data_IF_772466563615
#
_entry.id   IF_772466563615
#
_cell.length_a   1.000
_cell.length_b   1.000
_cell.length_c   1.000
_cell.angle_alpha   90.00
_cell.angle_beta   90.00
_cell.angle_gamma   90.00
#
_symmetry.space_group_name_H-M   'P 1'
#
loop_
_entity.id
_entity.type
_entity.pdbx_description
1 polymer ?
#
# COMPACT_ATOMS: atom_id res chain seq x y z
N UNK A 1 2.83 0.37 -15.03
CA UNK A 1 3.28 -1.42 -14.34
C UNK A 1 2.26 -2.23 -13.81
N UNK A 2 1.06 -2.99 -14.24
CA UNK A 2 0.30 -3.34 -13.27
C UNK A 2 0.42 -4.46 -12.60
N UNK A 3 -0.21 -4.56 -11.23
CA UNK A 3 0.27 -5.54 -10.47
C UNK A 3 0.23 -6.84 -11.51
N UNK A 4 1.59 -7.67 -11.27
CA UNK A 4 1.55 -8.75 -12.18
C UNK A 4 2.35 -8.93 -13.35
N UNK A 5 2.56 -7.25 -14.21
CA UNK A 5 3.07 -7.77 -15.50
C UNK A 5 4.64 -8.00 -15.79
N UNK A 6 5.45 -7.92 -14.49
CA UNK A 6 6.81 -8.34 -14.21
C UNK A 6 6.87 -10.08 -14.02
N UNK A 7 7.25 -10.62 -14.80
CA UNK A 7 8.04 -12.27 -14.60
C UNK A 7 9.52 -12.11 -13.56
N UNK A 8 10.16 -11.08 -13.68
CA UNK A 8 11.91 -10.92 -13.07
C UNK A 8 11.21 -10.51 -11.78
N UNK A 9 12.17 -11.37 -11.10
CA UNK A 9 11.85 -10.90 -9.77
C UNK A 9 13.15 -9.77 -9.06
N UNK A 10 12.36 -9.11 -8.01
CA UNK A 10 13.53 -8.09 -7.72
C UNK A 10 14.99 -8.96 -7.19
N UNK A 11 15.57 -8.10 -7.55
CA UNK A 11 17.18 -8.39 -7.41
C UNK A 11 17.79 -8.74 -5.95
N UNK A 12 16.55 -7.73 -4.55
CA UNK A 12 16.85 -8.48 -2.99
C UNK A 12 15.72 -9.41 -3.13
N UNK A 13 14.67 -10.69 -3.75
CA UNK A 13 13.70 -11.56 -3.27
C UNK A 13 15.01 -12.66 -3.31
N UNK A 14 15.84 -12.87 -3.63
CA UNK A 14 16.73 -14.26 -3.45
C UNK A 14 17.94 -13.56 -1.99
N UNK A 15 18.41 -12.74 -1.99
CA UNK A 15 18.44 -12.37 -0.37
C UNK A 15 17.60 -12.59 0.55
N UNK A 16 16.79 -12.31 0.71
CA UNK A 16 15.40 -11.84 1.45
C UNK A 16 15.04 -13.62 1.88
N UNK A 17 14.97 -14.86 0.83
CA UNK A 17 14.53 -16.04 1.37
C UNK A 17 15.72 -16.87 1.46
N UNK A 18 16.51 -16.63 0.84
CA UNK A 18 17.92 -17.00 1.57
C UNK A 18 18.09 -16.93 3.19
N UNK A 19 17.63 -15.51 3.52
CA UNK A 19 17.88 -15.36 5.16
C UNK A 19 16.67 -15.80 5.67
N UNK A 20 15.62 -16.38 5.18
CA UNK A 20 14.57 -16.69 5.55
C UNK A 20 14.58 -17.95 5.45
N UNK A 21 15.22 -19.01 4.51
CA UNK A 21 15.59 -20.40 4.83
C UNK A 21 16.71 -20.03 5.96
N UNK A 22 17.87 -19.45 5.87
CA UNK A 22 18.68 -19.58 7.71
C UNK A 22 17.88 -19.34 8.59
N UNK A 23 16.73 -18.63 8.69
CA UNK A 23 16.08 -18.10 10.03
C UNK A 23 15.13 -19.42 10.12
N UNK A 24 14.84 -20.28 9.20
CA UNK A 24 14.01 -22.02 9.35
C UNK A 24 15.05 -22.77 9.75
N UNK A 25 16.58 -22.77 9.25
CA UNK A 25 17.25 -23.57 9.90
C UNK A 25 17.98 -23.43 11.16
N UNK A 26 17.96 -22.40 11.49
CA UNK A 26 18.69 -22.17 13.15
C UNK A 26 17.82 -21.56 14.03
N UNK A 27 16.12 -21.66 13.81
CA UNK A 27 14.99 -21.34 14.48
C UNK A 27 15.38 -20.06 14.90
N UNK A 28 16.28 -19.19 14.60
CA UNK A 28 16.08 -18.00 14.83
C UNK A 28 16.53 -17.06 13.76
N UNK A 29 16.64 -16.01 13.34
CA UNK A 29 17.11 -14.97 12.39
C UNK A 29 18.61 -14.24 13.12
N UNK A 30 19.46 -14.69 11.81
CA UNK A 30 20.84 -14.72 12.14
C UNK A 30 21.38 -13.20 12.22
N UNK A 31 22.01 -12.69 13.61
CA UNK A 31 22.64 -11.64 13.45
C UNK A 31 23.92 -11.17 13.20
N UNK A 32 24.20 -12.30 12.38
CA UNK A 32 25.50 -12.36 11.57
C UNK A 32 25.35 -12.21 10.56
N UNK A 33 26.12 -11.56 9.40
CA UNK A 33 25.70 -12.26 7.93
C UNK A 33 26.63 -12.89 7.02
N UNK A 34 25.63 -13.81 6.45
CA UNK A 34 26.93 -15.25 6.07
C UNK A 34 26.84 -15.07 4.59
N UNK A 35 26.57 -14.09 4.36
CA UNK A 35 25.84 -14.06 2.75
C UNK A 35 27.21 -12.43 2.11
N UNK A 36 27.70 -11.60 3.08
CA UNK A 36 28.22 -10.48 2.63
C UNK A 36 29.76 -11.32 2.58
N UNK A 37 30.61 -10.27 1.67
CA UNK A 37 31.97 -10.33 1.87
C UNK A 37 32.62 -9.26 2.30
N UNK A 38 31.98 -8.11 2.48
CA UNK A 38 32.62 -7.71 4.03
C UNK A 38 32.14 -7.37 5.41
N UNK A 39 32.97 -6.86 5.88
CA UNK A 39 32.57 -6.59 7.32
C UNK A 39 31.61 -6.12 7.54
N UNK A 40 30.31 -6.85 7.93
CA UNK A 40 29.03 -6.36 8.47
C UNK A 40 28.90 -5.68 9.82
N UNK A 41 27.92 -5.33 9.97
CA UNK A 41 27.59 -4.63 11.31
C UNK A 41 26.95 -5.63 12.07
N UNK A 42 27.06 -5.37 13.04
CA UNK A 42 26.81 -7.02 14.81
C UNK A 42 26.06 -5.76 16.11
N UNK A 43 24.60 -6.47 16.07
CA UNK A 43 23.96 -7.22 15.05
C UNK A 43 23.69 -6.95 13.96
N UNK A 44 23.79 -7.41 12.37
CA UNK A 44 23.13 -7.39 11.41
C UNK A 44 21.49 -7.12 11.76
N UNK A 45 20.53 -6.42 11.47
CA UNK A 45 18.69 -6.28 11.65
C UNK A 45 18.32 -6.84 10.19
N UNK A 46 18.10 -7.72 9.70
CA UNK A 46 17.57 -8.39 8.77
C UNK A 46 15.67 -8.08 9.05
N UNK A 47 15.22 -6.80 8.60
CA UNK A 47 13.71 -5.98 9.20
C UNK A 47 12.73 -6.76 8.31
N UNK A 48 12.96 -7.78 7.39
CA UNK A 48 12.50 -8.26 6.53
C UNK A 48 12.22 -9.74 6.32
N UNK A 49 13.12 -10.60 7.87
CA UNK A 49 12.94 -12.17 7.89
C UNK A 49 11.63 -12.65 8.20
N UNK A 50 10.84 -12.17 8.13
CA UNK A 50 9.44 -13.28 8.51
C UNK A 50 9.03 -13.05 6.94
N UNK A 51 9.03 -11.83 6.03
CA UNK A 51 8.98 -12.06 4.66
C UNK A 51 9.29 -13.08 4.05
N UNK A 52 10.65 -13.26 4.19
CA UNK A 52 11.88 -13.81 3.67
C UNK A 52 11.37 -15.58 3.88
N UNK A 53 11.48 -15.79 5.46
CA UNK A 53 10.47 -17.56 5.85
C UNK A 53 8.84 -17.70 5.02
N UNK A 54 8.19 -16.84 4.83
CA UNK A 54 6.93 -16.61 4.09
C UNK A 54 7.38 -17.18 2.55
N UNK A 55 8.12 -16.28 2.10
CA UNK A 55 8.25 -16.01 0.63
C UNK A 55 9.58 -17.63 0.11
N UNK A 56 10.28 -17.78 1.29
CA UNK A 56 10.99 -19.28 0.90
C UNK A 56 10.11 -20.29 0.86
N UNK A 57 9.06 -20.14 1.90
CA UNK A 57 7.94 -21.53 2.25
C UNK A 57 7.14 -21.49 0.82
N UNK A 58 7.11 -20.46 -0.01
CA UNK A 58 5.78 -20.52 -0.78
C UNK A 58 6.20 -20.80 -2.17
N UNK A 59 7.94 -20.55 -2.35
CA UNK A 59 8.37 -21.05 -3.36
C UNK A 59 8.81 -22.44 -3.17
N UNK A 60 9.54 -23.00 -2.20
CA UNK A 60 10.02 -24.65 -2.23
C UNK A 60 8.57 -24.98 -2.16
N UNK A 61 7.51 -24.86 -1.55
CA UNK A 61 6.06 -25.92 -1.43
C UNK A 61 5.53 -26.05 -2.65
N UNK A 62 4.94 -24.47 -3.18
CA UNK A 62 4.19 -24.48 -3.95
C UNK A 62 4.22 -23.47 -5.19
N UNK A 63 6.00 -23.40 -5.52
CA UNK A 63 6.39 -22.83 -6.85
C UNK A 63 6.48 -21.36 -6.98
N UNK A 64 6.58 -21.25 -7.86
CA UNK A 64 6.60 -19.57 -8.82
C UNK A 64 5.47 -18.93 -8.65
N UNK A 65 4.37 -19.85 -9.00
CA UNK A 65 3.16 -19.60 -9.36
C UNK A 65 2.18 -18.63 -7.58
N UNK A 66 2.50 -19.33 -7.16
CA UNK A 66 1.88 -19.32 -5.67
C UNK A 66 2.40 -17.75 -5.02
N UNK A 67 3.71 -17.65 -5.59
CA UNK A 67 3.70 -16.45 -4.73
C UNK A 67 3.45 -15.09 -5.58
N UNK A 68 3.05 -15.27 -6.70
CA UNK A 68 2.41 -14.93 -7.64
C UNK A 68 0.70 -14.17 -7.57
N UNK A 69 0.43 -15.35 -7.28
CA UNK A 69 -0.65 -15.52 -6.57
C UNK A 69 -0.99 -15.06 -4.88
N UNK A 70 0.00 -14.84 -4.21
CA UNK A 70 0.07 -14.53 -3.16
C UNK A 70 0.08 -13.09 -3.03
N UNK A 71 1.22 -12.39 -3.96
CA UNK A 71 1.23 -11.05 -4.15
C UNK A 71 0.01 -10.00 -4.49
N UNK A 72 -0.69 -11.00 -5.85
CA UNK A 72 -1.84 -10.32 -5.93
C UNK A 72 -3.06 -10.47 -5.04
N UNK A 73 -2.81 -11.50 -4.23
CA UNK A 73 -4.00 -11.71 -3.11
C UNK A 73 -3.66 -10.67 -2.11
N UNK A 74 -2.55 -10.29 -1.28
CA UNK A 74 -2.09 -8.97 -1.06
C UNK A 74 -2.88 -7.48 -1.50
N UNK A 75 -2.30 -7.76 -2.88
CA UNK A 75 -2.83 -6.39 -3.57
C UNK A 75 -4.38 -5.86 -3.65
N UNK A 76 -5.15 -7.09 -3.82
CA UNK A 76 -6.57 -7.47 -3.73
C UNK A 76 -7.05 -7.15 -2.31
N UNK A 77 -6.66 -7.84 -1.25
CA UNK A 77 -7.18 -7.96 0.09
C UNK A 77 -7.00 -5.95 0.12
N UNK A 78 -5.48 -5.41 0.29
CA UNK A 78 -5.45 -4.01 0.28
C UNK A 78 -6.37 -2.93 -0.45
N UNK A 79 -6.52 -3.19 -1.63
CA UNK A 79 -7.51 -2.29 -2.41
C UNK A 79 -9.20 -2.65 -1.91
N UNK A 80 -9.56 -3.99 -2.00
CA UNK A 80 -10.79 -4.11 -1.16
C UNK A 80 -11.32 -3.23 0.41
N UNK A 81 -10.08 -3.80 1.28
CA UNK A 81 -10.14 -3.29 2.41
C UNK A 81 -10.31 -1.35 2.26
N UNK A 82 -9.26 -0.81 1.61
CA UNK A 82 -9.59 0.89 1.63
C UNK A 82 -11.42 0.36 0.83
N UNK A 83 -11.51 0.56 -0.27
CA UNK A 83 -12.81 0.55 -1.10
C UNK A 83 -13.70 -0.01 -0.04
N UNK A 84 -13.91 -1.10 1.24
CA UNK A 84 -14.70 -1.15 2.64
C UNK A 84 -14.62 0.09 3.16
N UNK A 85 -13.49 0.52 3.56
CA UNK A 85 -13.46 1.82 4.65
C UNK A 85 -13.75 3.02 3.73
N UNK A 86 -13.82 3.37 2.71
CA UNK A 86 -14.30 4.48 1.74
C UNK A 86 -16.12 4.03 1.50
N UNK A 87 -16.42 3.08 1.65
CA UNK A 87 -17.81 2.69 1.20
C UNK A 87 -18.30 3.10 2.57
N UNK A 88 -17.56 2.94 3.21
CA UNK A 88 -18.51 3.05 5.35
C UNK A 88 -18.43 4.54 5.52
N UNK A 89 -16.99 5.32 4.74
CA UNK A 89 -17.44 6.84 4.70
C UNK A 89 -18.35 7.78 4.12
N UNK A 90 -19.48 6.89 3.19
CA UNK A 90 -20.51 7.13 2.58
C UNK A 90 -20.13 7.23 1.33
N UNK A 91 -19.01 6.76 0.19
CA UNK A 91 -18.60 6.95 -0.79
C UNK A 91 -19.74 5.98 -1.92
N UNK A 92 -20.04 6.13 -2.86
CA UNK A 92 -20.80 4.97 -4.03
C UNK A 92 -20.11 4.46 -4.51
N UNK A 93 -20.77 3.34 -4.90
CA UNK A 93 -20.00 2.08 -5.63
C UNK A 93 -18.86 3.01 -7.02
N UNK A 94 -19.83 3.84 -7.67
CA UNK A 94 -19.18 4.35 -8.51
C UNK A 94 -17.98 5.59 -8.24
N UNK A 95 -18.48 6.19 -7.44
CA UNK A 95 -17.08 7.14 -6.60
C UNK A 95 -16.07 6.22 -6.34
N UNK A 96 -15.97 4.89 -5.76
CA UNK A 96 -14.78 3.95 -5.56
C UNK A 96 -14.18 3.27 -6.77
N UNK A 97 -15.16 3.13 -7.92
CA UNK A 97 -14.83 2.92 -9.35
C UNK A 97 -13.84 3.47 -9.93
N UNK A 98 -13.99 5.05 -10.09
CA UNK A 98 -13.75 6.17 -10.70
C UNK A 98 -12.44 6.52 -10.03
N UNK A 99 -12.40 6.23 -8.58
CA UNK A 99 -10.74 6.20 -8.07
C UNK A 99 -9.76 4.92 -8.03
N UNK A 100 -10.50 4.01 -8.09
CA UNK A 100 -9.68 2.42 -8.75
C UNK A 100 -9.13 2.68 -9.52
N UNK A 101 -9.83 2.49 -10.59
CA UNK A 101 -9.85 2.90 -12.02
C UNK A 101 -8.55 4.23 -12.39
N UNK A 102 -9.40 5.04 -11.82
CA UNK A 102 -7.55 6.23 -11.52
C UNK A 102 -6.42 5.56 -11.05
N UNK A 103 -6.53 5.06 -10.17
CA UNK A 103 -5.17 4.42 -9.80
C UNK A 103 -4.62 3.06 -10.56
N UNK A 104 -5.47 1.93 -11.12
CA UNK A 104 -4.81 1.20 -12.41
C UNK A 104 -4.88 1.78 -13.39
N UNK A 105 -5.30 2.45 -13.96
CA UNK A 105 -4.83 3.35 -15.69
C UNK A 105 -3.74 4.01 -15.52
N UNK A 106 -2.73 4.27 -14.61
CA UNK A 106 -1.80 5.18 -14.26
C UNK A 106 -0.86 5.01 -12.82
N UNK A 107 -0.55 3.65 -12.06
CA UNK A 107 0.25 3.16 -11.55
C UNK A 107 1.43 2.32 -12.86
N UNK A 108 1.16 3.09 -14.06
CA UNK A 108 1.99 2.46 -15.10
C UNK A 108 3.46 2.82 -14.95
N UNK A 109 3.99 3.56 -14.51
CA UNK A 109 5.29 3.84 -14.09
C UNK A 109 6.25 4.03 -12.52
N UNK A 110 7.05 2.74 -12.82
CA UNK A 110 8.51 3.25 -11.51
C UNK A 110 8.06 2.14 -10.54
N UNK A 111 7.05 1.02 -9.96
CA UNK A 111 7.14 0.48 -9.43
C UNK A 111 7.35 -1.06 -10.18
N UNK A 112 8.42 -1.76 -9.93
CA UNK A 112 9.11 -2.17 -10.83
C UNK A 112 9.04 -3.77 -10.72
N UNK A 113 8.82 -4.17 -9.15
CA UNK A 113 8.86 -5.62 -8.75
C UNK A 113 7.46 -6.11 -8.14
N UNK A 114 7.28 -7.70 -8.99
CA UNK A 114 5.92 -8.17 -8.48
C UNK A 114 6.18 -8.93 -6.63
N UNK A 115 7.13 -8.85 -6.58
CA UNK A 115 7.68 -9.65 -5.41
C UNK A 115 8.46 -9.05 -4.05
N UNK A 116 7.78 -8.42 -3.33
CA UNK A 116 8.25 -7.62 -2.55
C UNK A 116 7.37 -7.25 -1.06
N UNK A 117 8.21 -7.84 0.15
CA UNK A 117 7.79 -7.75 1.59
C UNK A 117 6.95 -5.98 1.97
N UNK A 118 6.97 -5.13 1.11
CA UNK A 118 6.13 -3.89 1.08
C UNK A 118 4.57 -4.05 1.07
N UNK A 119 4.37 -5.15 0.15
CA UNK A 119 3.05 -5.51 0.30
C UNK A 119 2.30 -5.21 1.51
N UNK A 120 3.15 -6.29 2.39
CA UNK A 120 1.97 -6.48 3.37
C UNK A 120 2.03 -4.98 4.06
N UNK A 121 2.68 -3.83 4.04
CA UNK A 121 2.78 -2.80 4.68
C UNK A 121 1.66 -1.83 3.89
N UNK A 122 1.70 -1.96 2.52
CA UNK A 122 0.75 -2.01 2.10
C UNK A 122 -0.92 -2.35 2.74
N UNK A 123 -1.01 -3.46 3.03
CA UNK A 123 -1.98 -3.99 3.09
C UNK A 123 -2.22 -3.77 4.97
N UNK A 124 -1.04 -3.58 5.78
CA UNK A 124 -1.62 -3.29 6.99
C UNK A 124 -2.24 -1.25 6.98
N UNK A 125 -1.39 -0.65 6.31
CA UNK A 125 -1.56 0.76 6.26
C UNK A 125 -2.98 0.68 6.08
N UNK A 126 -3.95 0.44 5.59
CA UNK A 126 -4.99 -0.12 4.60
C UNK A 126 -6.06 -0.68 5.91
N UNK A 127 -5.53 -1.16 6.80
CA UNK A 127 -5.94 -1.98 7.76
C UNK A 127 -6.22 -1.34 9.19
N UNK A 128 -5.09 -0.67 8.87
CA UNK A 128 -4.75 0.79 10.12
C UNK A 128 -5.74 1.85 10.15
N UNK A 129 -6.05 1.94 8.79
CA UNK A 129 -7.01 3.58 8.40
C UNK A 129 -8.37 2.96 8.95
N UNK A 130 -8.74 1.21 8.16
CA UNK A 130 -9.94 0.91 8.61
C UNK A 130 -10.45 1.20 10.19
N UNK A 131 -9.28 0.62 10.75
CA UNK A 131 -9.43 0.13 12.22
C UNK A 131 -9.49 2.06 12.68
N UNK A 132 -8.91 2.54 12.27
CA UNK A 132 -9.14 4.48 12.62
C UNK A 132 -10.60 4.83 12.54
N UNK A 133 -11.15 5.08 11.31
CA UNK A 133 -12.03 5.36 10.45
C UNK A 133 -13.35 4.42 11.82
N UNK A 134 -13.49 3.15 11.69
CA UNK A 134 -14.20 2.29 12.62
C UNK A 134 -14.46 2.85 14.13
N UNK A 135 -12.90 3.22 14.54
CA UNK A 135 -13.64 3.54 15.81
C UNK A 135 -13.73 5.08 15.84
N UNK A 136 -13.61 6.28 14.68
CA UNK A 136 -14.67 7.71 14.82
C UNK A 136 -15.48 7.42 14.59
N UNK A 137 -16.56 6.34 13.70
CA UNK A 137 -17.62 5.54 14.09
C UNK A 137 -18.24 5.13 15.06
N UNK A 138 -17.68 4.90 16.31
CA UNK A 138 -18.30 4.62 17.59
C UNK A 138 -17.90 2.79 18.01
N UNK A 139 -17.17 2.70 16.87
CA UNK A 139 -16.54 0.95 17.25
C UNK A 139 -15.28 1.48 17.53
N UNK A 140 -14.97 1.37 18.89
CA UNK A 140 -12.91 1.59 18.83
C UNK A 140 -12.76 0.15 19.42
N UNK A 141 -13.30 -1.01 20.04
CA UNK A 141 -12.55 -2.07 20.35
C UNK A 141 -11.79 -3.02 18.75
N UNK A 142 -11.75 -2.17 18.04
CA UNK A 142 -10.68 -2.52 17.17
C UNK A 142 -9.46 -1.98 17.46
N UNK A 143 -9.23 -0.92 17.62
CA UNK A 143 -8.27 -0.08 18.22
C UNK A 143 -7.25 -0.93 19.08
N UNK A 144 -7.84 -2.45 19.87
CA UNK A 144 -7.37 -3.36 20.56
C UNK A 144 -6.38 -4.52 19.39
N UNK A 145 -6.68 -4.12 18.03
CA UNK A 145 -5.36 -4.69 17.05
C UNK A 145 -4.77 -4.33 16.52
N UNK A 146 -4.79 -3.10 16.67
CA UNK A 146 -3.60 -2.35 16.28
C UNK A 146 -2.33 -2.49 16.77
N UNK A 147 -2.19 -2.87 18.25
CA UNK A 147 -1.08 -3.34 18.76
C UNK A 147 -0.09 -4.71 18.35
N UNK A 148 -1.14 -5.37 18.64
CA UNK A 148 -0.61 -6.94 18.03
C UNK A 148 -0.56 -7.14 16.48
N UNK A 149 -1.46 -6.30 16.11
CA UNK A 149 -0.77 -6.08 14.08
C UNK A 149 0.18 -5.16 13.62
N UNK A 150 0.78 -4.39 15.25
CA UNK A 150 1.66 -3.85 14.60
C UNK A 150 3.35 -4.52 15.53
N UNK A 151 3.23 -5.71 15.97
CA UNK A 151 3.97 -6.63 16.37
C UNK A 151 4.06 -7.48 15.07
N UNK A 152 3.18 -8.06 14.46
CA UNK A 152 3.46 -8.82 13.40
C UNK A 152 4.09 -7.76 11.96
N UNK A 153 3.42 -6.98 12.16
CA UNK A 153 4.24 -5.86 10.84
C UNK A 153 5.80 -5.57 11.11
N UNK A 154 6.07 -5.17 12.29
CA UNK A 154 7.55 -5.11 12.68
C UNK A 154 8.62 -6.27 12.31
N UNK A 155 7.96 -7.55 12.29
CA UNK A 155 8.85 -8.59 11.89
C UNK A 155 8.73 -8.88 10.19
N UNK A 156 7.62 -8.47 9.79
CA UNK A 156 7.71 -9.02 8.10
C UNK A 156 8.35 -7.56 7.72
N UNK A 157 8.14 -6.39 7.74
CA UNK A 157 8.50 -5.24 7.02
C UNK A 157 8.98 -4.38 8.22
N UNK A 158 9.97 -3.20 7.48
CA UNK A 158 9.93 -2.05 8.78
C UNK A 158 9.30 -0.91 8.22
N UNK A 159 8.16 -0.84 7.36
CA UNK A 159 6.95 0.28 6.94
C UNK A 159 5.85 0.04 7.76
N UNK A 160 6.50 -0.83 9.06
CA UNK A 160 5.07 -0.43 10.46
C UNK A 160 5.38 1.05 11.25
N UNK A 161 6.65 1.99 10.76
CA UNK A 161 6.71 3.40 10.36
C UNK A 161 5.67 4.18 10.28
N UNK A 162 4.99 3.42 8.86
CA UNK A 162 3.73 4.54 8.57
C UNK A 162 2.84 4.18 9.53
N UNK A 163 2.49 2.92 9.75
CA UNK A 163 1.62 2.71 10.51
C UNK A 163 1.25 3.71 12.26
N UNK A 164 2.80 3.79 12.67
CA UNK A 164 2.83 4.81 14.04
C UNK A 164 2.68 6.60 13.56
N UNK A 165 3.00 6.75 12.56
CA UNK A 165 2.76 7.88 11.62
C UNK A 165 1.45 7.87 11.17
N UNK A 166 0.71 7.05 10.96
CA UNK A 166 -0.66 7.13 10.56
C UNK A 166 -1.38 7.30 11.67
N UNK A 167 -1.12 6.97 13.20
CA UNK A 167 -2.07 7.08 14.20
C UNK A 167 -1.66 8.64 14.65
N UNK A 168 -0.33 9.28 14.68
CA UNK A 168 -0.06 10.31 14.58
C UNK A 168 -0.58 11.32 13.88
N UNK A 169 -1.00 10.93 12.94
CA UNK A 169 -1.78 12.24 11.90
C UNK A 169 -2.87 11.82 12.20
N UNK A 170 -3.59 10.64 12.77
CA UNK A 170 -5.00 10.89 13.22
C UNK A 170 -5.38 11.81 14.54
N UNK A 171 -4.03 11.26 15.07
CA UNK A 171 -3.87 12.21 16.58
C UNK A 171 -4.34 13.89 16.20
N UNK A 172 -3.14 14.44 15.62
CA UNK A 172 -3.28 15.78 14.93
C UNK A 172 -5.01 16.00 14.54
N UNK A 173 -5.02 15.42 13.61
CA UNK A 173 -6.77 15.32 13.02
C UNK A 173 -7.86 15.48 13.91
N UNK A 174 -7.63 14.63 15.12
CA UNK A 174 -8.90 14.68 16.42
C UNK A 174 -8.33 16.06 17.05
N UNK A 175 -6.76 16.73 17.31
CA UNK A 175 -6.68 17.79 18.03
C UNK A 175 -7.02 18.70 16.99
N UNK A 176 -7.16 18.80 16.02
CA UNK A 176 -7.56 19.94 14.65
C UNK A 176 -8.65 20.52 14.91
N UNK A 177 -9.45 18.95 15.57
CA UNK A 177 -11.36 18.68 15.38
C UNK A 177 -11.89 19.37 16.85
N UNK A 178 -10.68 19.36 17.86
CA UNK A 178 -11.25 19.74 19.48
C UNK A 178 -11.70 18.19 19.72
N UNK A 179 -11.06 17.02 19.21
CA UNK A 179 -11.71 15.90 20.27
C UNK A 179 -11.04 15.21 20.93
N UNK A 180 -10.99 14.68 22.33
CA UNK A 180 -10.35 14.09 23.00
C UNK A 180 -9.59 13.01 22.63
N UNK A 181 -8.34 12.50 21.62
CA UNK A 181 -7.88 11.87 21.23
C UNK A 181 -7.19 10.68 22.66
N UNK A 182 -7.67 10.39 23.69
CA UNK A 182 -6.95 8.83 24.54
C UNK A 182 -6.98 8.44 24.20
N UNK A 183 -7.77 7.84 23.59
CA UNK A 183 -7.55 6.23 23.07
C UNK A 183 -6.72 6.06 22.06
N UNK A 184 -6.22 6.93 21.58
CA UNK A 184 -5.04 7.06 20.13
C UNK A 184 -4.01 7.07 20.62
N UNK A 185 -3.85 7.99 21.83
CA UNK A 185 -2.38 8.38 22.50
C UNK A 185 -2.00 6.36 23.35
N UNK A 186 -3.01 6.12 24.45
CA UNK A 186 -2.97 4.62 24.80
C UNK A 186 -2.37 3.38 23.97
N UNK A 187 -3.28 3.78 22.34
CA UNK A 187 -3.00 3.14 21.12
C UNK A 187 -1.62 3.15 20.47
N UNK A 188 -1.69 4.02 20.00
CA UNK A 188 -0.24 4.73 19.44
C UNK A 188 1.26 4.75 20.54
N UNK A 189 1.05 4.41 21.93
CA UNK A 189 2.00 3.94 22.80
C UNK A 189 2.08 2.39 22.92
N UNK A 190 1.20 1.47 23.15
CA UNK A 190 1.18 -0.44 23.05
C UNK A 190 1.24 -0.44 21.64
N UNK A 191 1.51 0.40 20.48
CA UNK A 191 1.42 0.08 19.29
C UNK A 191 3.06 0.14 18.92
N UNK A 192 3.38 1.45 19.72
CA UNK A 192 5.05 1.41 19.37
C UNK A 192 5.77 0.86 20.34
N UNK A 193 5.23 0.33 21.58
CA UNK A 193 5.87 -0.78 22.57
C UNK A 193 6.20 -2.21 21.71
N UNK A 194 4.90 -2.49 20.97
CA UNK A 194 4.93 -4.16 20.36
C UNK A 194 5.63 -4.00 19.32
N UNK A 195 6.43 -2.58 18.51
CA UNK A 195 7.73 -3.05 18.05
C UNK A 195 8.74 -3.79 18.60
N UNK A 196 8.99 -3.45 19.65
CA UNK A 196 10.07 -4.54 20.31
C UNK A 196 9.65 -5.94 20.81
N UNK A 197 8.67 -6.54 19.94
CA UNK A 197 8.51 -8.15 20.21
C UNK A 197 9.09 -8.31 18.51
N UNK A 198 10.34 -7.96 18.51
CA UNK A 198 11.02 -8.54 17.17
C UNK A 198 12.29 -9.29 17.29
N UNK A 199 13.23 -10.06 17.18
CA UNK A 199 14.43 -10.43 17.16
C UNK A 199 15.61 -9.92 17.99
N UNK A 200 15.21 -8.62 17.22
CA UNK A 200 16.64 -7.43 17.23
C UNK A 200 16.13 -6.25 18.74
N UNK A 201 14.80 -6.35 19.08
CA UNK A 201 14.33 -5.46 20.45
C UNK A 201 14.47 -4.29 19.56
N UNK A 202 15.62 -3.43 20.59
CA UNK A 202 15.82 -2.15 20.17
C UNK A 202 16.53 -1.60 19.34
N UNK A 203 17.66 -2.82 19.21
CA UNK A 203 18.43 -2.20 17.67
C UNK A 203 17.46 -2.20 16.53
N UNK A 204 16.68 -3.01 16.35
CA UNK A 204 15.86 -2.67 15.41
C UNK A 204 15.54 -1.02 14.93
N UNK A 205 15.15 0.15 16.30
CA UNK A 205 15.06 1.16 16.12
C UNK A 205 16.36 2.01 15.35
N UNK A 206 17.18 1.46 15.91
CA UNK A 206 18.72 2.14 15.04
C UNK A 206 18.86 2.13 14.13
N UNK A 207 18.52 1.05 13.90
CA UNK A 207 18.34 0.32 12.53
C UNK A 207 17.79 1.16 11.47
N UNK A 208 16.55 0.98 11.79
CA UNK A 208 15.52 2.03 11.02
C UNK A 208 15.97 3.60 10.88
N UNK A 209 16.72 4.48 12.13
CA UNK A 209 16.94 5.65 12.20
C UNK A 209 18.19 5.44 11.19
N UNK A 210 19.41 5.32 10.93
CA UNK A 210 19.70 5.00 10.05
C UNK A 210 19.65 4.94 8.73
N UNK A 211 19.14 4.17 8.36
CA UNK A 211 18.25 3.51 7.01
C UNK A 211 17.10 4.65 6.73
N UNK A 212 16.64 5.01 7.53
CA UNK A 212 15.71 6.58 6.97
C UNK A 212 16.78 7.74 6.31
N UNK A 213 17.64 7.79 6.79
CA UNK A 213 18.75 8.96 6.95
C UNK A 213 19.52 8.55 5.66
N UNK A 214 19.83 7.65 5.57
CA UNK A 214 20.59 6.89 4.44
C UNK A 214 19.98 7.76 3.26
N UNK A 215 20.96 8.01 2.29
CA UNK A 215 20.57 9.03 0.98
C UNK A 215 20.74 7.38 -0.06
N UNK A 216 20.13 7.65 -1.08
CA UNK A 216 19.57 6.58 -2.07
C UNK A 216 19.78 7.52 -3.54
N UNK A 217 20.81 8.06 -3.99
CA UNK A 217 20.85 8.76 -5.20
C UNK A 217 21.18 7.69 -6.29
N UNK A 218 21.29 6.69 -6.15
CA UNK A 218 21.19 5.56 -7.50
C UNK A 218 19.80 4.56 -7.66
N UNK A 219 18.79 4.33 -6.79
CA UNK A 219 17.79 4.14 -6.79
C UNK A 219 16.53 5.18 -7.00
N UNK A 220 15.90 4.68 -8.16
CA UNK A 220 15.00 5.33 -8.49
C UNK A 220 13.96 5.70 -8.07
N UNK A 221 13.06 4.66 -6.98
CA UNK A 221 11.89 5.10 -6.60
C UNK A 221 11.92 6.04 -5.10
N UNK A 222 13.01 6.21 -4.79
CA UNK A 222 13.54 7.42 -4.10
C UNK A 222 13.62 8.67 -4.34
N UNK A 223 13.63 8.99 -5.50
CA UNK A 223 13.74 9.99 -6.50
C UNK A 223 12.42 10.76 -6.39
N UNK A 224 12.35 12.19 -6.35
CA UNK A 224 10.75 12.71 -6.45
C UNK A 224 10.17 12.55 -7.47
N UNK A 225 8.75 12.29 -7.68
CA UNK A 225 7.92 12.60 -8.46
C UNK A 225 8.45 13.50 -9.84
N UNK A 226 8.76 13.17 -11.56
CA UNK A 226 8.58 14.27 -12.15
C UNK A 226 7.62 14.90 -12.20
N UNK A 227 7.48 16.10 -12.27
CA UNK A 227 6.30 17.06 -12.80
C UNK A 227 5.97 16.96 -14.13
N UNK A 228 7.11 17.11 -15.47
CA UNK A 228 6.44 16.80 -16.57
C UNK A 228 6.40 15.57 -17.37
N UNK A 229 6.47 14.57 -16.60
CA UNK A 229 6.72 13.73 -16.78
C UNK A 229 4.87 13.33 -17.00
N UNK A 230 4.37 12.34 -18.75
CA UNK A 230 3.67 11.19 -18.98
C UNK A 230 3.09 10.46 -17.49
N UNK A 231 4.02 10.18 -17.03
CA UNK A 231 4.26 8.61 -15.99
C UNK A 231 3.67 9.25 -14.34
N UNK A 232 3.79 10.32 -14.45
CA UNK A 232 3.13 11.17 -12.96
C UNK A 232 1.54 11.54 -13.01
N UNK A 233 0.80 11.24 -14.49
CA UNK A 233 -0.62 11.31 -14.45
C UNK A 233 -1.29 11.33 -13.65
N UNK A 234 -1.12 9.82 -13.28
CA UNK A 234 -1.64 8.96 -12.35
C UNK A 234 -1.51 9.88 -10.92
N UNK A 235 -0.33 10.43 -10.22
CA UNK A 235 -0.53 11.09 -9.22
C UNK A 235 -0.73 12.10 -9.14
N UNK A 236 -1.07 12.98 -10.36
CA UNK A 236 -1.59 14.24 -10.52
C UNK A 236 -3.14 14.14 -10.79
N UNK A 237 -3.77 12.99 -11.22
CA UNK A 237 -5.34 13.03 -11.53
C UNK A 237 -5.29 12.76 -9.94
N UNK A 238 -5.12 11.73 -9.10
CA UNK A 238 -5.06 11.19 -7.54
C UNK A 238 -5.17 12.95 -7.01
N UNK A 239 -3.98 13.71 -7.35
CA UNK A 239 -3.89 14.49 -6.74
C UNK A 239 -4.98 16.08 -6.69
N UNK A 240 -5.36 16.04 -7.80
CA UNK A 240 -6.55 16.70 -8.58
C UNK A 240 -7.84 16.03 -7.81
N UNK A 241 -8.49 15.32 -7.55
CA UNK A 241 -9.37 14.49 -6.93
C UNK A 241 -9.23 14.69 -5.77
N UNK A 242 -8.23 14.88 -5.08
CA UNK A 242 -8.07 14.84 -3.45
C UNK A 242 -8.60 16.32 -3.43
N UNK A 243 -8.01 17.03 -3.83
CA UNK A 243 -8.20 18.80 -3.49
C UNK A 243 -9.21 19.50 -4.06
N UNK A 244 -10.16 18.80 -4.62
CA UNK A 244 -11.42 18.63 -5.42
C UNK A 244 -12.62 18.07 -4.09
N UNK A 245 -11.99 16.69 -3.79
CA UNK A 245 -12.94 16.19 -2.60
C UNK A 245 -13.04 17.21 -1.43
N UNK A 246 -11.46 17.42 -0.77
CA UNK A 246 -11.15 18.85 0.06
C UNK A 246 -12.75 19.77 -0.28
N UNK A 247 -12.26 20.78 -1.34
CA UNK A 247 -12.63 21.90 -1.61
C UNK A 247 -13.84 21.95 -1.59
N UNK A 248 -14.85 20.64 -1.84
CA UNK A 248 -16.30 20.34 -1.91
C UNK A 248 -17.07 19.57 -0.68
N UNK A 249 -15.99 19.34 -0.07
CA UNK A 249 -16.07 18.73 1.47
C UNK A 249 -17.62 19.42 2.08
N UNK A 250 -18.77 19.10 2.34
CA UNK A 250 -20.05 19.83 3.32
C UNK A 250 -19.27 19.94 4.50
N UNK A 251 -18.39 19.21 5.17
CA UNK A 251 -17.45 19.64 6.25
C UNK A 251 -15.78 18.31 6.49
N UNK A 252 -15.13 19.21 6.83
CA UNK A 252 -13.92 18.58 6.81
C UNK A 252 -13.61 17.41 7.54
N UNK A 253 -13.68 16.60 7.40
CA UNK A 253 -12.89 15.07 8.17
C UNK A 253 -11.26 15.46 8.43
N UNK A 254 -10.74 15.86 9.61
CA UNK A 254 -9.70 16.66 9.58
C UNK A 254 -8.26 15.28 9.39
N UNK A 255 -8.60 14.31 9.89
CA UNK A 255 -8.01 12.94 10.15
C UNK A 255 -7.50 12.69 8.54
N UNK A 256 -8.80 12.80 7.43
CA UNK A 256 -8.69 12.09 6.44
C UNK A 256 -7.57 12.79 5.53
N UNK A 257 -7.78 14.50 5.87
CA UNK A 257 -7.15 15.73 5.46
C UNK A 257 -5.64 15.49 5.35
N UNK A 258 -5.66 15.40 6.37
CA UNK A 258 -4.14 15.51 6.91
C UNK A 258 -3.43 14.06 6.29
N UNK A 259 -3.64 12.87 6.46
CA UNK A 259 -3.39 11.91 5.65
C UNK A 259 -3.24 12.08 4.98
N UNK A 260 -4.06 12.18 3.42
CA UNK A 260 -4.11 12.53 2.01
C UNK A 260 -3.09 13.90 1.85
N UNK A 261 -2.70 14.90 3.10
CA UNK A 261 -1.97 15.91 2.13
C UNK A 261 -0.51 15.38 2.99
N UNK A 262 -0.35 15.02 3.65
CA UNK A 262 0.88 14.30 4.20
C UNK A 262 1.43 12.70 3.31
N UNK A 263 0.19 12.07 2.72
CA UNK A 263 0.82 10.93 2.13
C UNK A 263 1.44 11.87 0.73
N UNK A 264 0.41 12.61 0.25
CA UNK A 264 0.67 13.63 -1.03
C UNK A 264 1.62 14.13 -1.19
N UNK A 265 2.43 14.68 0.16
CA UNK A 265 3.58 15.20 -0.04
C UNK A 265 4.69 14.59 0.18
N UNK A 266 4.66 13.62 0.79
CA UNK A 266 5.68 11.93 0.95
C UNK A 266 6.18 11.09 -0.52
N UNK A 267 4.64 11.09 -1.00
CA UNK A 267 4.74 10.35 -2.68
C UNK A 267 5.20 11.03 -3.03
N UNK A 268 5.17 12.97 -3.52
CA UNK A 268 6.10 14.07 -4.33
C UNK A 268 7.05 13.73 -4.31
N UNK A 269 7.77 13.65 -3.15
CA UNK A 269 9.28 13.81 -2.40
C UNK A 269 9.88 12.17 -3.34
N UNK A 270 9.21 10.68 -3.00
CA UNK A 270 9.51 9.95 -3.24
C UNK A 270 8.56 9.07 -4.13
N UNK A 271 8.90 8.55 -5.04
CA UNK A 271 8.31 7.62 -5.77
C UNK A 271 7.78 6.39 -4.51
N UNK A 272 8.27 5.68 -4.30
CA UNK A 272 8.34 4.78 -3.49
C UNK A 272 6.82 4.89 -2.68
N UNK A 273 6.45 6.26 -1.92
CA UNK A 273 5.90 6.43 -1.07
C UNK A 273 4.22 6.71 -1.52
N UNK A 274 4.25 6.57 -2.96
CA UNK A 274 2.65 6.95 -4.23
C UNK A 274 1.60 6.13 -3.50
N UNK A 275 2.04 4.61 -3.48
CA UNK A 275 1.05 4.02 -2.93
C UNK A 275 0.46 4.30 -1.97
N UNK A 276 0.86 4.84 -0.81
CA UNK A 276 0.27 5.53 0.13
C UNK A 276 -1.03 6.41 0.18
N UNK A 277 -0.54 7.25 -0.48
CA UNK A 277 -1.10 8.19 -1.20
C UNK A 277 -2.38 7.74 -2.15
N UNK A 278 -2.24 6.97 -3.08
CA UNK A 278 -3.36 6.13 -3.32
C UNK A 278 -4.33 5.60 -2.57
N UNK A 279 -3.90 4.54 -1.93
CA UNK A 279 -4.46 3.81 -0.72
C UNK A 279 -5.43 5.16 -0.11
N UNK A 280 -4.87 6.33 0.56
CA UNK A 280 -5.68 7.46 1.67
C UNK A 280 -6.66 7.82 0.53
N UNK A 281 -6.15 8.05 -0.82
CA UNK A 281 -7.39 8.34 -1.63
C UNK A 281 -8.14 7.80 -1.83
N UNK A 282 -8.44 6.74 -1.99
CA UNK A 282 -9.55 5.31 -2.12
C UNK A 282 -10.45 5.20 -0.73
N UNK A 283 -9.40 5.74 0.23
CA UNK A 283 -10.50 5.52 1.33
C UNK A 283 -11.58 7.08 1.78
N UNK A 284 -10.62 8.40 1.09
CA UNK A 284 -11.56 9.67 1.65
C UNK A 284 -12.06 9.87 0.56
N UNK A 285 -11.42 10.05 -1.00
CA UNK A 285 -12.02 10.97 -1.82
C UNK A 285 -12.75 10.66 -2.28
N UNK A 286 -14.03 9.16 -2.22
CA UNK A 286 -15.22 8.38 -2.54
C UNK A 286 -16.59 8.89 -1.90
N UNK A 287 -16.36 9.41 -0.38
CA UNK A 287 -17.79 10.21 0.08
C UNK A 287 -17.46 11.32 -0.58
N UNK A 288 -16.67 12.16 -0.67
CA UNK A 288 -17.01 13.89 -1.04
C UNK A 288 -16.98 13.66 -2.86
N UNK A 289 -16.66 12.93 -3.61
CA UNK A 289 -17.16 12.58 -5.12
C UNK A 289 -18.31 12.38 -5.25
N UNK A 290 -18.96 11.05 -4.09
CA UNK A 290 -20.12 10.70 -4.72
C UNK A 290 -21.14 11.42 -4.64
N UNK A 291 -21.46 12.80 -4.03
CA UNK A 291 -22.70 14.00 -4.61
C UNK A 291 -22.30 14.34 -5.41
N UNK A 292 -21.14 14.37 -5.93
CA UNK A 292 -20.85 15.28 -7.40
C UNK A 292 -21.22 14.35 -8.61
N UNK A 293 -20.95 13.22 -8.62
CA UNK A 293 -21.17 12.14 -9.46
C UNK A 293 -22.53 11.62 -9.51
N UNK A 294 -22.98 11.64 -8.65
CA UNK A 294 -24.72 11.30 -8.24
C UNK A 294 -25.49 12.75 -9.18
N UNK A 295 -25.28 13.76 -8.84
CA UNK A 295 -25.76 14.95 -9.94
C UNK A 295 -25.14 14.74 -11.12
N UNK A 296 -24.24 14.50 -11.52
CA UNK A 296 -23.82 14.52 -13.38
C UNK A 296 -24.70 13.10 -14.03
N UNK A 297 -24.89 12.10 -13.44
CA UNK A 297 -25.53 10.82 -13.22
C UNK A 297 -26.90 11.06 -13.48
N UNK A 298 -27.35 11.82 -12.28
CA UNK A 298 -28.83 12.32 -12.89
C UNK A 298 -29.54 13.56 -13.89
N UNK A 299 -28.67 14.34 -14.16
CA UNK A 299 -28.28 15.36 -15.15
C UNK A 299 -28.28 14.47 -16.68
N UNK A 300 -27.69 13.62 -16.23
CA UNK A 300 -26.99 12.77 -17.81
C UNK A 300 -28.04 11.56 -17.88
N UNK A 301 -29.34 11.71 -16.90
CA UNK A 301 -30.10 10.35 -17.08
C UNK A 301 -31.22 11.52 -18.18
N UNK A 302 -31.46 10.86 -19.17
CA UNK A 302 -32.74 11.26 -20.09
C UNK A 302 -33.57 11.11 -19.57
N UNK A 303 -34.89 11.74 -19.66
CA UNK A 303 -36.25 11.58 -19.71
C UNK A 303 -37.11 10.24 -20.86
N UNK A 304 -35.85 9.31 -21.10
CA UNK A 304 -36.63 8.45 -21.99
C UNK A 304 -35.66 7.19 -21.85
N UNK A 305 -36.55 6.71 -21.16
CA UNK A 305 -36.33 5.00 -20.84
C UNK A 305 -35.06 4.11 -21.44
N UNK A 306 -35.29 4.45 -23.02
CA UNK A 306 -33.74 3.48 -23.66
C UNK A 306 -32.35 4.20 -23.65
N UNK A 307 -32.40 5.50 -23.16
CA UNK A 307 -30.96 5.83 -23.23
C UNK A 307 -30.27 5.58 -21.78
N UNK A 308 -31.03 5.63 -20.60
CA UNK A 308 -29.60 5.38 -19.29
C UNK A 308 -29.43 3.78 -19.15
N UNK A 309 -30.58 2.87 -20.12
CA UNK A 309 -29.65 1.23 -20.36
C UNK A 309 -28.84 1.39 -21.41
N UNK A 310 -28.79 2.54 -22.13
CA UNK A 310 -27.97 2.44 -23.16
C UNK A 310 -26.41 2.65 -22.88
N UNK A 311 -26.44 4.21 -21.78
CA UNK A 311 -25.19 4.53 -21.21
C UNK A 311 -24.84 3.78 -19.99
N UNK A 312 -25.86 3.15 -19.03
CA UNK A 312 -25.06 2.21 -18.35
C UNK A 312 -24.32 0.67 -18.96
N UNK A 313 -25.05 0.44 -20.11
CA UNK A 313 -24.29 -0.59 -21.32
C UNK A 313 -23.34 -0.31 -21.54
N UNK A 314 -23.31 0.65 -22.12
CA UNK A 314 -22.19 1.62 -22.32
C UNK A 314 -21.06 1.66 -21.54
N UNK A 315 -21.30 2.36 -19.97
CA UNK A 315 -20.34 1.94 -19.51
C UNK A 315 -19.90 0.75 -18.72
N UNK A 316 -20.50 -0.15 -19.01
CA UNK A 316 -20.32 -1.73 -18.57
C UNK A 316 -19.39 -2.22 -19.22
N UNK A 317 -19.48 -1.73 -20.44
CA UNK A 317 -18.93 -2.40 -22.00
C UNK A 317 -17.50 -1.69 -21.59
N UNK A 318 -17.36 -0.42 -21.62
CA UNK A 318 -16.93 0.17 -21.61
C UNK A 318 -15.19 -0.35 -20.27
N UNK A 319 -15.95 -0.40 -19.04
CA UNK A 319 -15.71 -0.90 -17.76
C UNK A 319 -15.21 -2.62 -18.01
N UNK A 320 -16.23 -3.41 -18.86
CA UNK A 320 -16.07 -4.79 -19.42
C UNK A 320 -14.63 -4.29 -19.95
N UNK A 321 -14.61 -3.56 -21.45
CA UNK A 321 -13.27 -3.71 -22.32
C UNK A 321 -12.01 -3.04 -21.34
N UNK A 322 -12.21 -2.42 -20.40
CA UNK A 322 -11.02 -2.04 -19.79
C UNK A 322 -10.48 -3.03 -18.90
N UNK A 323 -11.54 -4.02 -18.27
CA UNK A 323 -11.30 -4.86 -17.14
C UNK A 323 -10.87 -6.13 -18.39
N UNK A 324 -11.10 -6.96 -19.44
CA UNK A 324 -10.95 -7.75 -20.50
C UNK A 324 -9.73 -7.18 -20.84
N UNK A 325 -9.47 -5.74 -21.38
CA UNK A 325 -8.43 -5.45 -22.23
C UNK A 325 -7.38 -5.53 -20.94
N UNK A 326 -7.32 -4.97 -19.17
CA UNK A 326 -6.28 -5.35 -18.04
C UNK A 326 -6.34 -6.99 -17.97
N UNK A 327 -7.15 -8.35 -18.18
CA UNK A 327 -6.94 -9.34 -17.86
C UNK A 327 -6.69 -10.04 -19.36
N UNK A 328 -6.91 -9.94 -20.60
CA UNK A 328 -6.34 -10.12 -21.78
C UNK A 328 -4.64 -9.82 -21.72
N UNK A 329 -4.39 -8.26 -21.17
CA UNK A 329 -3.02 -7.73 -21.22
C UNK A 329 -2.29 -8.49 -20.01
N UNK A 330 -2.91 -8.80 -18.63
CA UNK A 330 -2.27 -10.05 -17.70
C UNK A 330 -2.31 -11.30 -18.40
N UNK A 331 -2.95 -11.74 -18.52
CA UNK A 331 -3.04 -13.28 -19.65
C UNK A 331 -2.12 -13.17 -20.40
N UNK A 332 -1.56 -12.26 -21.45
CA UNK A 332 -0.52 -12.10 -22.64
C UNK A 332 0.77 -12.02 -22.19
N UNK A 333 0.82 -11.17 -20.99
CA UNK A 333 2.46 -10.86 -20.30
C UNK A 333 2.96 -12.03 -19.28
N UNK A 334 1.82 -12.61 -18.17
CA UNK A 334 2.24 -13.34 -17.69
C UNK A 334 3.22 -14.74 -17.85
N UNK A 335 4.29 -14.76 -18.27
CA UNK A 335 4.86 -16.14 -17.54
C UNK A 335 4.30 -16.04 -16.28
N UNK A 336 3.56 -17.24 -16.37
CA UNK A 336 3.81 -17.15 -14.60
C UNK A 336 4.63 -17.86 -13.65
N UNK A 337 5.93 -18.18 -13.91
CA UNK A 337 7.29 -18.77 -13.90
C UNK A 337 8.05 -17.13 -13.50
N UNK A 338 8.64 -17.57 -12.31
CA UNK A 338 9.37 -16.18 -11.90
C UNK A 338 10.94 -16.24 -12.71
N UNK A 339 10.82 -15.71 -13.43
CA UNK A 339 12.12 -15.39 -14.43
C UNK A 339 13.20 -14.61 -13.92
N UNK A 340 14.38 -15.49 -13.70
CA UNK A 340 15.81 -14.75 -13.13
C UNK A 340 16.24 -14.25 -14.14
N UNK A 341 16.69 -13.29 -14.47
CA UNK A 341 17.34 -12.33 -15.01
C UNK A 341 18.95 -12.98 -15.55
N UNK A 342 19.22 -13.95 -16.89
CA UNK A 342 20.53 -14.78 -16.42
C UNK A 342 21.34 -13.49 -16.67
N UNK A 343 21.49 -12.40 -17.94
CA UNK A 343 22.16 -11.67 -17.59
C UNK A 343 22.89 -10.68 -16.83
N UNK A 344 21.55 -10.92 -15.46
CA UNK A 344 22.13 -10.24 -13.96
C UNK A 344 23.15 -11.11 -12.99
N UNK A 345 21.96 -12.35 -13.48
CA UNK A 345 22.79 -13.56 -12.37
C UNK A 345 23.13 -14.78 -13.18
N UNK A 346 24.01 -15.09 -13.67
CA UNK A 346 24.62 -16.16 -14.54
C UNK A 346 24.57 -17.62 -13.61
N UNK A 347 23.93 -17.75 -12.78
CA UNK A 347 23.37 -19.20 -12.38
C UNK A 347 22.31 -19.71 -13.32
N UNK A 348 22.77 -20.77 -13.99
CA UNK A 348 22.07 -21.63 -15.07
C UNK A 348 21.99 -22.83 -13.73
#
# INVERSE_FOLDING_TARGET
>A
MMLGESSIADPDVWGLMAMGRETLLRGWPPTEDPFTYLPAKNPVVYHEWLSGVVFYLLLTYLGGPALKVFMIALGLLTVGLAAVAGRRLGGSYLSILVVVVTIVVSMQVGYQSVIRAEAFTFLFFALFIFLLEEAGRGRPRGLLLIPPVTAVWANLHGGFVAGIGLVLLYLAGHLVSRQKPWRLIGTGAAATLATLLNPYGVAYWWYLHEALLMPRPFIGEWRAVPLDFVSALAFKALLLLAALAVIVAPRRHWPGVIVMGVTAFLGFRQYRHVPFFSIACLVYVPAHLSPLLDRVVESVRPRVVLRPVLAALVAYATLGSLLLGAALHLARFTSWQVEVPLSFYPVG
#
